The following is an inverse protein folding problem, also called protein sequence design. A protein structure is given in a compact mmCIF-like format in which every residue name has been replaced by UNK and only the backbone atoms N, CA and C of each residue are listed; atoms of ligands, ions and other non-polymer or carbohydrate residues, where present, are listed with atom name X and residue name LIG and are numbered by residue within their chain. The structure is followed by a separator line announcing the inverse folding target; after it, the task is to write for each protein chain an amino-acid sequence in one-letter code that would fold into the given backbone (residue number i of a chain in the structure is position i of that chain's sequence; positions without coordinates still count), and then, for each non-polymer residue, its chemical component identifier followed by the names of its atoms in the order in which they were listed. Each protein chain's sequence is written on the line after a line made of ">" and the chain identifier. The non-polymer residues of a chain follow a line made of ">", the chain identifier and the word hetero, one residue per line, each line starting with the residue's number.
data_IF_400195164560
#
_entry.id   IF_400195164560
#
_cell.length_a   1.000
_cell.length_b   1.000
_cell.length_c   1.000
_cell.angle_alpha   90.00
_cell.angle_beta   90.00
_cell.angle_gamma   90.00
#
_symmetry.space_group_name_H-M   'P 1'
#
loop_
_entity.id
_entity.type
_entity.pdbx_description
1 polymer ?
#
# COMPACT_ATOMS: atom_id res chain seq x y z
N UNK A 1 21.15 -30.65 11.95
CA UNK A 1 20.22 -30.83 12.55
C UNK A 1 19.44 -29.18 11.77
N UNK A 2 18.81 -29.38 10.50
CA UNK A 2 18.05 -28.19 9.98
C UNK A 2 16.76 -27.55 10.83
N UNK A 3 17.30 -26.53 11.66
CA UNK A 3 16.42 -25.78 12.21
C UNK A 3 15.57 -25.69 10.85
N UNK A 4 14.08 -25.88 10.70
CA UNK A 4 13.38 -25.86 9.88
C UNK A 4 12.48 -24.87 10.66
N UNK A 5 12.57 -23.61 10.15
CA UNK A 5 11.72 -22.21 10.70
C UNK A 5 10.10 -22.53 9.94
N UNK A 6 9.41 -23.69 10.89
CA UNK A 6 8.07 -23.98 10.19
C UNK A 6 7.44 -22.78 10.53
N UNK A 7 7.00 -22.07 9.63
CA UNK A 7 6.14 -20.68 9.04
C UNK A 7 5.06 -20.92 9.76
N UNK A 8 4.78 -21.29 11.17
CA UNK A 8 3.56 -21.72 12.09
C UNK A 8 2.68 -22.98 10.93
N UNK A 9 3.59 -23.61 10.65
CA UNK A 9 2.85 -25.14 9.47
C UNK A 9 2.42 -24.39 8.22
N UNK A 10 2.18 -23.30 7.84
CA UNK A 10 1.90 -23.62 6.80
C UNK A 10 2.90 -23.27 5.58
N UNK A 11 3.07 -24.09 4.18
CA UNK A 11 3.61 -24.10 3.24
C UNK A 11 4.44 -22.77 2.77
N UNK A 12 3.65 -21.64 3.29
CA UNK A 12 4.57 -20.08 2.74
C UNK A 12 4.68 -19.64 4.42
N UNK A 13 5.28 -18.31 4.04
CA UNK A 13 5.69 -17.65 5.25
C UNK A 13 4.69 -16.18 5.15
N UNK A 14 3.65 -16.46 6.34
CA UNK A 14 2.45 -15.57 6.53
C UNK A 14 2.93 -14.27 6.15
N UNK A 15 2.27 -13.19 5.42
CA UNK A 15 2.90 -11.70 6.25
C UNK A 15 2.40 -11.08 7.15
N UNK A 16 1.68 -11.89 8.17
CA UNK A 16 1.35 -11.71 9.42
C UNK A 16 2.12 -11.94 10.19
N UNK A 17 3.04 -13.19 9.88
CA UNK A 17 4.10 -13.68 10.67
C UNK A 17 5.27 -12.58 10.22
N UNK A 18 5.58 -12.22 9.16
CA UNK A 18 6.49 -11.11 8.85
C UNK A 18 6.64 -9.49 9.61
N UNK A 19 5.30 -9.04 9.33
CA UNK A 19 5.11 -7.82 10.63
C UNK A 19 4.51 -8.58 12.25
N UNK A 20 4.43 -9.64 12.31
CA UNK A 20 5.01 -9.87 14.22
C UNK A 20 6.37 -9.68 14.52
N UNK A 21 7.04 -10.36 13.54
CA UNK A 21 8.80 -10.61 13.64
C UNK A 21 9.71 -8.97 13.86
N UNK A 22 8.45 -8.62 12.73
CA UNK A 22 9.29 -6.70 12.43
C UNK A 22 8.80 -5.96 13.64
N UNK A 23 7.56 -5.73 13.91
CA UNK A 23 7.31 -4.88 14.90
C UNK A 23 6.88 -5.50 16.31
N UNK A 24 6.77 -6.80 16.57
CA UNK A 24 6.67 -7.25 18.22
C UNK A 24 5.31 -7.34 18.09
N UNK A 25 4.44 -7.00 17.48
CA UNK A 25 2.72 -7.07 17.57
C UNK A 25 2.55 -7.70 16.27
N UNK A 26 0.45 -7.37 16.41
CA UNK A 26 -0.12 -7.71 14.49
C UNK A 26 -0.25 -6.44 14.60
N UNK A 27 -0.03 -6.13 12.94
CA UNK A 27 0.30 -4.90 11.95
C UNK A 27 -0.95 -5.57 11.06
N UNK A 28 -2.10 -4.22 10.51
CA UNK A 28 -2.87 -4.23 9.82
C UNK A 28 -2.74 -3.33 8.57
N UNK A 29 -2.65 -3.44 6.93
CA UNK A 29 -2.85 -2.37 6.43
C UNK A 29 -4.28 -1.63 6.29
N UNK A 30 -4.32 -0.71 6.56
CA UNK A 30 -5.38 0.17 6.14
C UNK A 30 -5.23 0.82 4.59
N UNK A 31 -6.13 0.52 4.04
CA UNK A 31 -5.95 0.86 2.63
C UNK A 31 -6.98 2.28 2.48
N UNK A 32 -6.17 3.27 1.56
CA UNK A 32 -6.35 5.09 1.07
C UNK A 32 -6.12 5.15 -0.67
N UNK A 33 -6.82 5.97 -0.61
CA UNK A 33 -7.04 6.02 -2.44
C UNK A 33 -6.96 7.50 -2.03
N UNK A 34 -5.60 8.28 -2.51
CA UNK A 34 -5.35 9.17 -3.14
C UNK A 34 -5.18 9.58 -4.54
N UNK A 35 -5.53 8.78 -5.63
CA UNK A 35 -4.88 8.83 -6.45
C UNK A 35 -7.10 8.76 -7.33
N UNK A 36 -6.88 9.26 -8.48
CA UNK A 36 -8.38 9.29 -9.08
C UNK A 36 -7.88 8.28 -10.10
N UNK A 37 -7.05 7.95 -10.71
CA UNK A 37 -6.70 7.68 -12.15
C UNK A 37 -5.03 6.19 -12.33
N UNK A 38 -5.19 6.08 -13.55
CA UNK A 38 -3.63 5.36 -13.89
C UNK A 38 -3.19 5.60 -15.06
N UNK A 39 -2.26 5.41 -15.34
CA UNK A 39 -1.63 5.25 -16.74
C UNK A 39 -2.45 4.76 -17.68
N UNK A 40 -2.56 3.58 -17.62
CA UNK A 40 -3.74 2.85 -17.88
C UNK A 40 -5.31 3.14 -18.66
N UNK A 41 -5.68 3.81 -17.43
CA UNK A 41 -7.07 4.73 -17.62
C UNK A 41 -6.72 5.82 -18.27
N UNK A 42 -5.52 6.77 -18.24
CA UNK A 42 -5.65 7.75 -18.86
C UNK A 42 -5.42 7.03 -20.28
N UNK A 43 -4.70 6.36 -20.78
CA UNK A 43 -4.53 6.00 -22.17
C UNK A 43 -3.37 6.28 -22.97
N UNK A 44 -2.00 6.67 -21.87
CA UNK A 44 -0.98 7.53 -22.03
C UNK A 44 -0.31 6.08 -22.96
N UNK A 45 0.37 6.51 -23.77
CA UNK A 45 1.18 5.75 -25.10
C UNK A 45 0.14 4.88 -25.29
N UNK A 46 -0.67 4.93 -26.01
CA UNK A 46 -2.15 3.86 -26.32
C UNK A 46 -2.24 2.37 -25.22
N UNK A 47 -1.92 2.82 -23.60
CA UNK A 47 -2.27 2.00 -22.99
C UNK A 47 -3.94 1.68 -22.78
N UNK A 48 -4.38 0.39 -22.65
CA UNK A 48 -5.85 0.48 -22.16
C UNK A 48 -6.39 -0.14 -21.10
N UNK A 49 -7.06 0.18 -19.87
CA UNK A 49 -7.40 -0.25 -18.94
C UNK A 49 -7.49 -1.85 -18.61
N UNK A 50 -6.86 -2.21 -17.62
CA UNK A 50 -7.21 -3.97 -17.56
C UNK A 50 -8.61 -4.13 -17.36
N UNK A 51 -9.05 -5.37 -18.11
CA UNK A 51 -10.20 -5.63 -18.66
C UNK A 51 -11.06 -6.11 -16.73
N UNK A 52 -10.25 -6.63 -16.00
CA UNK A 52 -10.55 -6.88 -14.79
C UNK A 52 -10.75 -5.94 -13.97
N UNK A 53 -10.20 -4.49 -13.78
CA UNK A 53 -9.95 -3.48 -12.91
C UNK A 53 -11.27 -2.67 -12.83
N UNK A 54 -12.23 -2.90 -11.89
CA UNK A 54 -13.76 -2.11 -11.93
C UNK A 54 -13.13 -0.73 -11.81
N UNK A 55 -14.29 0.08 -11.59
CA UNK A 55 -14.32 1.61 -12.02
C UNK A 55 -13.53 2.62 -10.64
N UNK A 56 -13.63 1.80 -9.52
CA UNK A 56 -12.67 2.34 -8.44
C UNK A 56 -11.30 2.01 -8.53
N UNK A 57 -10.64 1.20 -9.34
CA UNK A 57 -9.28 1.26 -9.07
C UNK A 57 -8.73 0.20 -8.18
N UNK A 58 -10.07 -1.08 -8.07
CA UNK A 58 -9.98 -1.57 -6.93
C UNK A 58 -9.74 -1.33 -5.62
N UNK A 59 -9.89 -0.19 -5.15
CA UNK A 59 -10.03 0.20 -3.69
C UNK A 59 -11.24 -0.51 -2.65
N UNK A 60 -10.07 -0.66 -1.75
CA UNK A 60 -11.34 -1.28 -0.61
C UNK A 60 -12.53 -0.92 -0.42
N UNK A 61 -12.31 0.44 0.10
CA UNK A 61 -13.51 1.11 0.22
C UNK A 61 -13.66 2.30 -0.36
N UNK A 62 -14.34 2.41 -1.90
CA UNK A 62 -15.02 3.31 -3.21
C UNK A 62 -15.73 4.47 -2.14
N UNK A 63 -16.42 4.38 -1.40
CA UNK A 63 -16.83 5.48 -0.79
C UNK A 63 -16.35 6.47 -0.08
N UNK A 64 -15.26 6.15 0.25
CA UNK A 64 -13.95 7.09 1.11
C UNK A 64 -13.22 7.57 -0.02
N UNK A 65 -13.00 7.21 -1.46
CA UNK A 65 -12.18 8.14 -2.39
C UNK A 65 -12.65 9.43 -2.61
N UNK A 66 -14.08 9.67 -2.09
CA UNK A 66 -14.55 11.45 -1.65
C UNK A 66 -13.53 12.34 -0.57
N UNK A 67 -13.04 11.35 0.21
CA UNK A 67 -12.94 11.91 1.33
C UNK A 67 -11.30 12.36 1.61
N UNK A 68 -10.55 13.22 2.21
CA UNK A 68 -9.40 13.69 2.02
C UNK A 68 -8.53 12.25 2.88
N UNK A 69 -6.83 12.42 2.98
CA UNK A 69 -6.58 11.39 3.26
C UNK A 69 -6.56 10.69 5.04
N UNK A 70 -6.95 12.09 5.96
CA UNK A 70 -7.00 11.96 7.18
C UNK A 70 -8.15 11.55 7.34
N UNK A 71 -9.15 11.89 6.99
CA UNK A 71 -10.66 11.21 6.87
C UNK A 71 -10.39 9.62 6.40
N UNK A 72 -9.62 9.33 5.37
CA UNK A 72 -9.61 7.85 5.21
C UNK A 72 -9.10 6.82 6.16
N UNK A 73 -7.83 7.52 6.65
CA UNK A 73 -7.06 6.91 7.30
C UNK A 73 -7.78 6.72 8.61
N UNK A 74 -8.49 7.85 9.44
CA UNK A 74 -9.66 7.63 10.24
C UNK A 74 -10.96 6.61 10.55
N UNK A 75 -11.57 6.22 9.22
CA UNK A 75 -12.44 5.84 8.96
C UNK A 75 -12.04 4.00 8.39
N UNK A 76 -11.10 4.22 7.70
CA UNK A 76 -10.03 2.54 7.49
C UNK A 76 -9.95 2.23 8.59
N UNK A 77 -9.33 2.96 9.87
CA UNK A 77 -8.69 2.20 10.72
C UNK A 77 -9.91 2.01 11.76
N UNK A 78 -10.93 3.04 11.98
CA UNK A 78 -12.01 2.57 12.67
C UNK A 78 -12.59 0.90 12.33
N UNK A 79 -13.09 1.17 11.07
CA UNK A 79 -13.36 -0.08 10.30
C UNK A 79 -12.68 -1.20 10.71
N UNK A 80 -11.42 -1.31 10.47
CA UNK A 80 -10.28 -2.02 10.66
C UNK A 80 -10.33 -2.66 12.59
N UNK A 81 -9.87 -1.86 13.24
CA UNK A 81 -10.50 -1.82 15.01
C UNK A 81 -11.63 -3.05 15.12
N UNK A 82 -12.86 -2.38 14.59
CA UNK A 82 -14.76 -3.15 14.58
C UNK A 82 -13.75 -4.94 14.48
N UNK A 83 -12.63 -4.91 13.70
CA UNK A 83 -13.10 -6.52 13.39
C UNK A 83 -11.71 -7.35 13.86
N UNK A 84 -10.93 -6.79 14.50
CA UNK A 84 -9.32 -7.31 14.68
C UNK A 84 -8.97 -5.99 15.91
N UNK A 85 -8.44 -6.84 16.74
CA UNK A 85 -7.63 -6.47 18.08
C UNK A 85 -5.93 -6.19 17.73
N UNK A 86 -5.99 -4.84 17.21
CA UNK A 86 -4.70 -4.59 16.58
C UNK A 86 -4.02 -3.01 16.89
N UNK A 87 -2.80 -2.87 17.25
CA UNK A 87 -2.58 -1.81 18.09
C UNK A 87 -0.90 -1.20 17.07
N UNK A 88 -0.96 -1.74 16.22
CA UNK A 88 -0.53 -1.05 15.12
C UNK A 88 -0.57 -1.06 13.19
N UNK A 89 -0.61 -0.10 12.47
CA UNK A 89 -1.06 -0.10 11.47
C UNK A 89 0.18 0.35 10.34
N UNK A 90 -0.23 -0.01 8.87
CA UNK A 90 0.05 0.60 7.49
C UNK A 90 -0.90 1.42 7.14
N UNK A 91 -0.52 2.29 6.38
CA UNK A 91 -1.40 3.35 5.21
C UNK A 91 -0.72 2.77 4.35
N UNK A 92 -2.11 1.91 3.71
CA UNK A 92 -1.80 1.32 1.71
C UNK A 92 -2.57 2.01 0.50
N UNK A 93 -1.11 2.28 0.04
CA UNK A 93 -1.67 3.62 -0.65
C UNK A 93 -2.22 2.45 -2.32
N UNK A 94 -3.47 2.04 -2.05
CA UNK A 94 -3.12 0.31 -2.84
C UNK A 94 -3.94 0.72 -4.35
N UNK A 95 -5.27 1.60 -4.22
CA UNK A 95 -6.05 1.33 -5.85
C UNK A 95 -5.32 2.78 -6.62
N UNK A 96 -5.45 2.32 -8.07
CA UNK A 96 -4.84 2.94 -8.91
C UNK A 96 -3.18 2.97 -8.99
N UNK A 97 -2.91 4.30 -9.19
CA UNK A 97 -1.14 4.13 -9.18
C UNK A 97 -0.94 5.54 -8.51
N UNK A 98 -0.54 5.31 -7.13
CA UNK A 98 -0.30 6.43 -6.15
C UNK A 98 1.33 7.41 -6.82
N UNK A 99 2.16 6.42 -7.27
CA UNK A 99 3.14 6.73 -7.76
C UNK A 99 3.40 7.82 -9.13
N UNK A 100 2.28 7.76 -9.73
CA UNK A 100 1.87 8.67 -11.02
C UNK A 100 1.55 9.67 -10.70
N UNK A 101 1.78 10.41 -9.31
CA UNK A 101 1.15 11.23 -8.78
C UNK A 101 2.79 12.20 -8.56
N UNK A 102 3.10 13.70 -8.57
CA UNK A 102 4.36 14.07 -8.45
C UNK A 102 5.04 13.86 -6.96
N UNK A 103 6.05 13.70 -7.17
CA UNK A 103 6.64 13.08 -6.11
C UNK A 103 6.41 13.95 -4.69
N UNK A 104 6.50 15.28 -5.12
CA UNK A 104 6.34 16.27 -3.71
C UNK A 104 4.79 15.88 -3.22
N UNK A 105 3.69 15.44 -4.21
CA UNK A 105 2.54 15.37 -3.25
C UNK A 105 2.92 14.15 -2.95
N UNK A 106 3.31 12.69 -3.11
CA UNK A 106 3.40 11.52 -2.36
C UNK A 106 3.99 11.90 -1.05
N UNK A 107 5.17 12.87 -0.69
CA UNK A 107 5.65 13.43 0.23
C UNK A 107 5.11 13.77 1.33
N UNK A 108 3.72 14.63 1.10
CA UNK A 108 2.72 14.90 1.54
C UNK A 108 2.00 14.00 2.16
N UNK A 109 1.63 13.16 1.76
CA UNK A 109 0.53 11.72 2.24
C UNK A 109 1.59 10.57 2.74
N UNK A 110 2.82 10.96 2.37
CA UNK A 110 3.66 10.21 3.65
C UNK A 110 3.78 10.76 5.55
N UNK A 111 4.00 12.35 4.70
CA UNK A 111 3.98 12.86 6.31
C UNK A 111 2.86 13.15 7.26
N UNK A 112 1.67 12.65 6.55
CA UNK A 112 0.42 12.56 7.14
C UNK A 112 0.54 11.02 7.61
N UNK A 113 0.73 9.97 7.05
CA UNK A 113 0.98 8.69 6.79
C UNK A 113 1.38 8.81 8.60
N UNK A 114 2.90 9.29 8.67
CA UNK A 114 3.76 9.47 9.52
C UNK A 114 3.21 10.29 10.73
N UNK A 115 2.32 10.88 10.95
CA UNK A 115 2.45 11.91 11.73
C UNK A 115 0.94 11.11 12.85
N UNK A 116 0.25 9.44 11.94
CA UNK A 116 -0.17 9.24 13.75
C UNK A 116 1.28 8.26 14.37
N UNK A 117 0.75 8.02 15.59
CA UNK A 117 1.61 7.45 16.49
C UNK A 117 1.25 5.74 16.48
N UNK A 118 0.88 5.47 15.64
CA UNK A 118 0.03 3.78 15.58
C UNK A 118 0.30 3.35 14.37
N UNK A 119 0.64 4.41 13.07
CA UNK A 119 0.72 4.00 12.10
C UNK A 119 3.00 3.86 11.94
N UNK A 120 2.93 2.48 11.70
CA UNK A 120 4.38 1.97 11.96
C UNK A 120 5.31 2.29 10.54
N UNK A 121 4.60 2.61 8.91
CA UNK A 121 5.17 2.37 7.71
C UNK A 121 3.96 2.83 7.06
N UNK A 122 4.41 2.55 5.91
CA UNK A 122 3.56 2.78 4.66
C UNK A 122 3.61 1.62 3.89
N UNK A 123 3.07 1.30 3.00
CA UNK A 123 3.08 0.06 1.58
C UNK A 123 2.65 0.52 0.12
N UNK A 124 2.94 0.83 -0.70
CA UNK A 124 2.89 1.63 -1.65
C UNK A 124 2.69 0.32 -2.95
N UNK A 125 1.33 0.10 -3.01
CA UNK A 125 0.82 -0.25 -4.44
C UNK A 125 1.34 0.62 -5.69
N UNK A 126 2.09 0.14 -6.35
CA UNK A 126 2.31 0.28 -8.03
C UNK A 126 2.49 -0.63 -9.01
N UNK A 127 2.75 0.55 -10.17
CA UNK A 127 2.69 -0.53 -11.86
C UNK A 127 4.31 -0.50 -11.62
N UNK A 128 5.00 -1.96 -12.29
CA UNK A 128 6.25 -1.51 -12.76
C UNK A 128 6.76 -0.37 -13.26
N UNK A 129 6.61 -0.23 -13.88
CA UNK A 129 6.61 1.20 -15.22
C UNK A 129 6.79 2.32 -14.28
N UNK A 130 6.00 2.41 -13.51
CA UNK A 130 5.73 3.94 -12.80
C UNK A 130 6.81 4.41 -11.39
N UNK A 131 7.86 3.76 -11.86
CA UNK A 131 8.98 4.20 -10.59
C UNK A 131 10.08 5.15 -11.23
N UNK A 132 10.26 5.85 -10.33
CA UNK A 132 11.50 6.92 -11.30
C UNK A 132 12.55 6.77 -10.10
N UNK A 133 13.39 7.42 -10.17
CA UNK A 133 14.96 8.11 -9.71
C UNK A 133 14.24 8.72 -8.37
N UNK A 134 13.96 9.71 -8.41
CA UNK A 134 13.12 10.67 -7.93
C UNK A 134 12.43 10.00 -6.49
N UNK A 135 11.40 9.48 -7.14
CA UNK A 135 10.85 8.10 -6.14
C UNK A 135 11.12 7.15 -5.43
N UNK A 136 12.66 6.31 -5.57
CA UNK A 136 13.34 5.69 -5.31
C UNK A 136 14.27 6.63 -3.92
N UNK A 137 14.52 7.99 -4.58
CA UNK A 137 15.01 9.00 -3.07
C UNK A 137 14.28 9.08 -2.13
N UNK A 138 12.65 9.48 -2.58
CA UNK A 138 11.77 9.52 -1.62
C UNK A 138 11.67 8.02 -0.79
N UNK A 139 11.23 7.02 -1.13
CA UNK A 139 11.27 5.68 -0.43
C UNK A 139 12.75 5.68 -0.06
N UNK A 140 13.25 6.04 -0.05
CA UNK A 140 14.25 5.19 1.19
C UNK A 140 14.60 6.61 2.06
N UNK A 141 14.84 7.92 2.00
CA UNK A 141 14.56 8.92 2.98
C UNK A 141 13.56 8.59 3.90
N UNK A 142 12.31 8.11 3.73
CA UNK A 142 11.42 7.61 4.26
C UNK A 142 11.68 6.09 5.37
N UNK A 143 12.20 5.09 4.37
CA UNK A 143 12.90 3.98 4.88
C UNK A 143 13.53 4.05 5.79
N UNK A 144 14.13 5.30 5.90
CA UNK A 144 15.10 5.82 7.35
C UNK A 144 14.25 5.94 8.55
N UNK A 145 13.02 6.10 8.52
CA UNK A 145 11.65 6.71 9.58
C UNK A 145 11.33 5.61 9.92
N UNK A 146 10.41 4.78 9.27
CA UNK A 146 9.47 4.19 8.99
C UNK A 146 9.29 2.79 8.45
N UNK A 147 9.02 1.99 8.30
CA UNK A 147 8.86 1.01 7.55
C UNK A 147 8.02 1.01 6.32
N UNK A 148 8.80 0.63 5.02
CA UNK A 148 8.43 1.08 3.76
C UNK A 148 8.09 -0.15 2.91
N UNK A 149 7.66 -0.43 1.83
CA UNK A 149 7.14 -1.62 1.04
C UNK A 149 6.41 -1.26 -0.29
N UNK A 150 6.89 -1.65 -0.99
CA UNK A 150 6.39 -1.46 -2.62
C UNK A 150 5.68 -2.88 -3.00
N UNK A 151 4.77 -2.61 -3.57
CA UNK A 151 3.87 -4.12 -4.59
C UNK A 151 3.51 -3.47 -5.43
N UNK A 152 4.06 -4.60 -6.64
CA UNK A 152 3.90 -4.47 -8.02
C UNK A 152 2.88 -5.09 -8.49
N UNK A 153 1.99 -4.67 -9.27
CA UNK A 153 0.88 -5.15 -9.61
C UNK A 153 1.41 -6.17 -11.26
N UNK A 154 1.81 -7.07 -10.86
CA UNK A 154 2.22 -8.32 -12.05
C UNK A 154 1.51 -8.86 -12.55
N UNK A 155 0.06 -9.36 -12.32
CA UNK A 155 -1.10 -9.58 -12.56
C UNK A 155 -0.91 -11.09 -13.47
N UNK A 156 0.18 -11.48 -14.33
CA UNK A 156 0.39 -12.74 -14.93
C UNK A 156 1.81 -12.48 -15.56
N UNK A 157 2.53 -13.92 -15.30
CA UNK A 157 4.03 -14.02 -15.98
C UNK A 157 3.77 -14.96 -17.15
N UNK A 158 2.55 -14.60 -17.79
CA UNK A 158 2.16 -15.41 -19.28
C UNK A 158 2.14 -14.14 -19.75
N UNK A 159 2.67 -14.03 -20.91
CA UNK A 159 2.98 -13.11 -22.14
C UNK A 159 1.54 -12.82 -23.02
N UNK A 160 1.00 -13.87 -22.90
CA UNK A 160 -0.53 -14.35 -23.33
C UNK A 160 -1.63 -13.45 -22.61
#
# INVERSE_FOLDING_TARGET
>A
MQNSVRWQGLPYYPISQHYKAVFGEKVYKIPVTVSGTCPNREGLNGMKTCNFCDVSGSAAYPDLQKEGLIKQIEESRSRVLKRVNAGKFLVYFQAYTTTFAKVAELRQHFDVAASYSDVVGVVVGTRPDCISDALFDLLNEYAEKFYVSVEFGVQSFDEK
#
